data_IF_669612178217
#
_entry.id   IF_669612178217
#
_cell.length_a   1.000
_cell.length_b   1.000
_cell.length_c   1.000
_cell.angle_alpha   90.00
_cell.angle_beta   90.00
_cell.angle_gamma   90.00
#
_symmetry.space_group_name_H-M   'P 1'
#
loop_
_entity.id
_entity.type
_entity.pdbx_description
1 polymer ?
#
# COMPACT_ATOMS: atom_id res chain seq x y z
N UNK A 1 -36.51 -19.40 -18.02
CA UNK A 1 -37.95 -18.80 -17.67
C UNK A 1 -37.01 -18.01 -16.33
N UNK A 2 -36.50 -17.48 -15.88
CA UNK A 2 -36.47 -16.68 -14.72
C UNK A 2 -35.99 -15.28 -15.03
N UNK A 3 -35.50 -15.10 -16.71
CA UNK A 3 -35.40 -13.50 -16.93
C UNK A 3 -36.70 -13.05 -17.17
N UNK A 4 -38.22 -13.50 -17.45
CA UNK A 4 -39.49 -12.86 -17.06
C UNK A 4 -39.92 -13.18 -15.88
N UNK A 5 -39.37 -13.18 -14.97
CA UNK A 5 -39.71 -13.45 -13.72
C UNK A 5 -39.16 -11.72 -12.95
N UNK A 6 -37.72 -11.79 -12.74
CA UNK A 6 -37.00 -10.38 -12.55
C UNK A 6 -37.66 -9.14 -13.46
N UNK A 7 -37.43 -9.39 -14.92
CA UNK A 7 -38.58 -7.93 -15.85
C UNK A 7 -39.59 -8.04 -15.20
N UNK A 8 -40.65 -8.88 -14.54
CA UNK A 8 -41.67 -8.46 -14.00
C UNK A 8 -41.71 -7.82 -12.82
N UNK A 9 -40.61 -8.14 -11.88
CA UNK A 9 -40.40 -7.33 -10.47
C UNK A 9 -39.64 -6.04 -10.60
N UNK A 10 -38.85 -6.06 -12.12
CA UNK A 10 -38.30 -4.10 -12.36
C UNK A 10 -39.57 -3.61 -12.60
N UNK A 11 -40.21 -3.98 -13.99
CA UNK A 11 -41.29 -3.69 -14.50
C UNK A 11 -42.71 -3.25 -13.39
N UNK A 12 -42.88 -4.02 -12.15
CA UNK A 12 -44.14 -3.56 -11.37
C UNK A 12 -42.86 -2.71 -10.32
N UNK A 13 -42.03 -2.81 -10.12
CA UNK A 13 -41.61 -1.75 -9.49
C UNK A 13 -41.54 0.05 -10.06
N UNK A 14 -41.13 0.10 -11.48
CA UNK A 14 -41.52 0.71 -12.68
C UNK A 14 -42.70 1.20 -12.69
N UNK A 15 -43.36 0.69 -12.69
CA UNK A 15 -44.81 0.65 -12.88
C UNK A 15 -45.30 1.36 -11.39
N UNK A 16 -44.86 0.58 -10.53
CA UNK A 16 -46.04 1.35 -8.58
C UNK A 16 -45.26 2.47 -8.51
N UNK A 17 -43.82 2.82 -9.38
CA UNK A 17 -42.99 4.24 -9.16
C UNK A 17 -44.21 5.30 -10.38
N UNK A 18 -44.64 4.75 -11.00
CA UNK A 18 -45.07 5.60 -12.34
C UNK A 18 -46.79 5.88 -11.65
N UNK A 19 -47.05 4.77 -11.04
CA UNK A 19 -48.54 5.11 -10.93
C UNK A 19 -48.47 5.62 -9.44
N UNK A 20 -47.29 6.02 -8.53
CA UNK A 20 -47.06 6.96 -7.66
C UNK A 20 -47.02 8.51 -7.79
N UNK A 21 -46.61 8.84 -9.36
CA UNK A 21 -46.13 9.96 -10.15
C UNK A 21 -47.89 10.29 -10.76
N UNK A 22 -48.87 9.31 -10.86
CA UNK A 22 -50.12 9.58 -11.11
C UNK A 22 -51.20 10.55 -10.55
N UNK A 23 -50.95 11.47 -9.49
CA UNK A 23 -52.19 11.95 -8.96
C UNK A 23 -51.97 13.71 -10.08
N UNK A 24 -51.31 13.70 -10.98
CA UNK A 24 -51.10 15.21 -11.19
C UNK A 24 -51.80 15.50 -12.99
N UNK A 25 -52.42 14.46 -13.78
CA UNK A 25 -52.08 14.82 -15.08
C UNK A 25 -52.60 13.56 -15.93
N UNK A 26 -53.83 14.69 -16.61
CA UNK A 26 -54.90 13.75 -17.28
C UNK A 26 -54.11 13.44 -19.38
N UNK A 27 -53.06 13.89 -19.22
CA UNK A 27 -52.97 13.91 -21.00
C UNK A 27 -52.16 12.82 -20.97
N UNK A 28 -51.74 11.42 -20.38
CA UNK A 28 -50.55 10.11 -20.44
C UNK A 28 -51.16 9.08 -20.91
N UNK A 29 -52.88 9.14 -21.66
CA UNK A 29 -53.27 7.70 -21.55
C UNK A 29 -53.16 7.63 -22.98
N UNK A 30 -52.33 8.53 -23.96
CA UNK A 30 -52.57 8.66 -25.54
C UNK A 30 -50.95 7.21 -25.85
N UNK A 31 -49.80 7.65 -25.27
CA UNK A 31 -49.03 6.95 -25.37
C UNK A 31 -48.31 5.45 -25.00
N UNK A 32 -49.41 4.90 -24.34
CA UNK A 32 -49.24 4.29 -23.82
C UNK A 32 -49.68 2.88 -24.91
N UNK A 33 -50.70 2.76 -26.22
CA UNK A 33 -51.25 1.83 -27.17
C UNK A 33 -50.65 1.71 -27.99
N UNK A 34 -49.22 2.77 -28.09
CA UNK A 34 -47.78 2.08 -28.97
C UNK A 34 -47.24 1.39 -28.75
N UNK A 35 -46.77 1.27 -27.00
CA UNK A 35 -45.32 0.42 -26.46
C UNK A 35 -46.28 -0.87 -26.49
N UNK A 36 -47.39 -1.01 -26.28
CA UNK A 36 -48.31 -2.73 -26.16
C UNK A 36 -48.09 -3.30 -27.33
N UNK A 37 -47.78 -2.66 -28.12
CA UNK A 37 -47.75 -3.80 -29.53
C UNK A 37 -46.05 -3.91 -29.70
N UNK A 38 -45.27 -3.33 -29.78
CA UNK A 38 -43.98 -3.79 -29.66
C UNK A 38 -43.89 -4.97 -28.83
N UNK A 39 -44.30 -4.90 -27.71
CA UNK A 39 -44.19 -5.57 -26.35
C UNK A 39 -44.58 -7.17 -26.94
N UNK A 40 -46.23 -7.49 -27.78
CA UNK A 40 -46.18 -8.51 -27.97
C UNK A 40 -45.44 -9.34 -28.84
N UNK A 41 -44.82 -8.29 -29.91
CA UNK A 41 -43.76 -9.19 -31.31
C UNK A 41 -42.35 -9.95 -30.38
N UNK A 42 -41.47 -8.98 -29.57
CA UNK A 42 -41.02 -9.67 -28.84
C UNK A 42 -40.96 -10.90 -27.62
N UNK A 43 -42.30 -11.33 -27.85
CA UNK A 43 -42.61 -12.02 -27.13
C UNK A 43 -42.58 -14.03 -27.94
N UNK A 44 -42.90 -13.47 -29.27
CA UNK A 44 -43.00 -14.88 -30.11
C UNK A 44 -41.65 -15.27 -30.67
N UNK A 45 -40.54 -14.50 -30.39
CA UNK A 45 -39.24 -14.33 -31.00
C UNK A 45 -38.17 -15.33 -29.62
N UNK A 46 -38.61 -15.32 -28.40
CA UNK A 46 -37.73 -16.45 -27.68
C UNK A 46 -38.83 -17.73 -27.73
N UNK A 47 -39.68 -18.41 -28.24
CA UNK A 47 -39.99 -19.50 -28.71
C UNK A 47 -39.25 -20.76 -29.09
N UNK A 48 -38.23 -20.36 -29.63
CA UNK A 48 -37.68 -20.68 -30.52
C UNK A 48 -35.86 -21.26 -30.92
N UNK A 49 -35.30 -20.68 -29.51
CA UNK A 49 -33.90 -21.54 -29.01
C UNK A 49 -33.93 -23.03 -27.79
N UNK A 50 -34.09 -23.79 -28.95
CA UNK A 50 -33.22 -24.84 -27.94
C UNK A 50 -31.81 -25.28 -27.95
N UNK A 51 -31.73 -25.35 -26.50
CA UNK A 51 -29.99 -25.40 -26.15
C UNK A 51 -29.66 -26.66 -25.43
N UNK A 52 -28.35 -27.71 -25.43
CA UNK A 52 -28.54 -28.71 -24.81
C UNK A 52 -28.13 -29.10 -23.25
N UNK A 53 -28.42 -29.77 -22.96
CA UNK A 53 -28.41 -30.20 -21.67
C UNK A 53 -27.19 -30.89 -21.18
N UNK A 54 -26.61 -29.85 -20.35
CA UNK A 54 -25.25 -30.20 -19.25
C UNK A 54 -25.68 -30.23 -17.86
N UNK A 55 -25.47 -31.33 -17.80
CA UNK A 55 -26.03 -31.36 -15.53
C UNK A 55 -25.21 -31.83 -14.74
N UNK A 56 -24.85 -30.58 -14.68
CA UNK A 56 -24.28 -30.26 -12.92
C UNK A 56 -25.71 -29.01 -12.19
N UNK A 57 -26.39 -29.35 -11.54
CA UNK A 57 -27.44 -28.42 -10.90
C UNK A 57 -26.92 -27.57 -10.42
N UNK A 58 -27.18 -26.24 -10.99
CA UNK A 58 -26.91 -24.86 -10.67
C UNK A 58 -27.85 -24.93 -8.96
N UNK A 59 -26.78 -24.35 -8.01
CA UNK A 59 -27.62 -24.10 -6.88
C UNK A 59 -28.92 -23.26 -6.66
N UNK A 60 -29.85 -23.69 -5.85
CA UNK A 60 -31.10 -23.48 -5.69
C UNK A 60 -31.30 -22.09 -5.55
N UNK A 61 -30.16 -20.73 -4.67
CA UNK A 61 -30.07 -19.75 -4.69
C UNK A 61 -29.75 -19.14 -5.71
N UNK A 62 -28.91 -19.74 -6.42
CA UNK A 62 -27.74 -19.10 -7.54
C UNK A 62 -28.42 -19.05 -8.80
N UNK A 63 -27.76 -18.03 -9.84
CA UNK A 63 -27.64 -18.33 -11.27
C UNK A 63 -26.53 -18.99 -11.79
N UNK A 64 -26.12 -19.06 -12.63
CA UNK A 64 -25.30 -20.04 -13.58
C UNK A 64 -25.50 -19.79 -14.76
N UNK A 65 -24.38 -19.34 -15.31
CA UNK A 65 -24.21 -18.85 -16.82
C UNK A 65 -22.41 -19.66 -17.25
N UNK A 66 -22.50 -20.85 -18.22
CA UNK A 66 -21.36 -21.62 -18.73
C UNK A 66 -20.32 -22.51 -17.18
N UNK A 67 -19.79 -21.46 -16.91
CA UNK A 67 -18.54 -21.58 -15.95
C UNK A 67 -18.71 -20.50 -14.63
N UNK A 68 -19.47 -19.94 -14.67
CA UNK A 68 -19.45 -18.38 -14.02
C UNK A 68 -21.05 -19.10 -13.01
N UNK A 69 -20.80 -18.73 -11.75
CA UNK A 69 -21.92 -19.02 -11.31
C UNK A 69 -21.69 -17.66 -9.44
N UNK A 70 -23.21 -17.03 -9.98
CA UNK A 70 -23.28 -16.03 -9.01
C UNK A 70 -24.49 -16.15 -7.58
N UNK A 71 -24.39 -15.49 -6.39
CA UNK A 71 -25.34 -16.34 -5.52
C UNK A 71 -24.99 -15.00 -4.42
N UNK A 72 -25.35 -13.62 -5.22
CA UNK A 72 -25.15 -12.22 -5.11
C UNK A 72 -26.42 -12.16 -4.15
N UNK A 73 -26.71 -11.38 -2.55
CA UNK A 73 -27.38 -10.98 -1.90
C UNK A 73 -28.77 -12.10 -1.89
N UNK A 74 -28.41 -13.41 -1.63
CA UNK A 74 -29.08 -14.14 -1.29
C UNK A 74 -29.25 -14.55 0.42
N UNK A 75 -29.05 -13.97 1.66
CA UNK A 75 -28.88 -13.96 2.90
C UNK A 75 -28.24 -14.80 3.26
N UNK A 76 -27.31 -15.92 2.66
CA UNK A 76 -26.35 -17.03 2.98
C UNK A 76 -25.20 -16.53 4.11
N UNK A 77 -25.85 -17.56 5.04
CA UNK A 77 -24.65 -17.82 6.34
C UNK A 77 -23.67 -19.24 5.86
N UNK A 78 -24.20 -19.87 4.85
CA UNK A 78 -23.21 -21.22 4.42
C UNK A 78 -23.20 -21.07 2.95
N UNK A 79 -22.00 -21.57 2.10
CA UNK A 79 -21.46 -21.64 1.08
C UNK A 79 -22.69 -22.88 0.60
N UNK A 80 -23.40 -22.46 -1.16
CA UNK A 80 -24.19 -23.77 -1.26
C UNK A 80 -23.24 -25.19 -1.51
N UNK A 81 -24.24 -25.80 -1.55
CA UNK A 81 -23.81 -27.61 -1.57
C UNK A 81 -24.02 -27.60 -3.39
N UNK A 82 -22.73 -28.41 -3.86
CA UNK A 82 -22.30 -28.70 -5.39
C UNK A 82 -22.71 -27.23 -6.04
N UNK A 83 -21.90 -26.32 -5.62
CA UNK A 83 -20.95 -25.61 -6.88
C UNK A 83 -20.27 -26.34 -8.12
N UNK A 84 -20.32 -26.42 -9.32
CA UNK A 84 -20.19 -27.21 -10.63
C UNK A 84 -18.32 -26.95 -10.26
N UNK A 85 -17.81 -28.29 -10.32
CA UNK A 85 -15.95 -27.87 -10.07
C UNK A 85 -15.40 -27.24 -11.46
N UNK A 86 -16.13 -27.36 -12.74
CA UNK A 86 -15.70 -26.39 -13.67
C UNK A 86 -16.12 -25.01 -13.64
N UNK A 87 -16.49 -24.53 -12.37
CA UNK A 87 -16.83 -22.71 -12.35
C UNK A 87 -15.06 -22.01 -11.90
N UNK A 88 -15.30 -21.26 -13.12
CA UNK A 88 -14.24 -20.72 -13.35
C UNK A 88 -13.97 -19.10 -12.57
N UNK A 89 -15.71 -18.77 -12.24
CA UNK A 89 -15.75 -17.28 -11.61
C UNK A 89 -17.31 -17.72 -10.83
N UNK A 90 -17.17 -17.93 -9.42
CA UNK A 90 -17.81 -17.58 -8.37
C UNK A 90 -17.97 -16.16 -7.55
N UNK A 91 -19.33 -15.88 -7.40
CA UNK A 91 -20.14 -14.32 -7.20
C UNK A 91 -20.57 -14.85 -5.92
N UNK A 92 -20.23 -14.56 -4.31
CA UNK A 92 -21.12 -14.97 -3.57
C UNK A 92 -20.95 -13.80 -2.49
N UNK A 93 -20.63 -12.67 -3.61
CA UNK A 93 -20.84 -11.09 -2.33
C UNK A 93 -22.60 -10.89 -1.21
N UNK A 94 -22.10 -10.05 -0.72
CA UNK A 94 -23.42 -9.39 0.05
C UNK A 94 -23.99 -10.54 0.61
N UNK A 95 -23.76 -11.36 1.34
CA UNK A 95 -24.41 -12.43 2.75
C UNK A 95 -24.03 -12.31 3.76
N UNK A 96 -23.79 -13.45 4.23
CA UNK A 96 -23.67 -13.97 5.71
C UNK A 96 -22.55 -14.91 5.94
N UNK A 97 -21.48 -15.23 5.11
CA UNK A 97 -20.68 -16.15 5.11
C UNK A 97 -19.70 -15.66 5.79
N UNK A 98 -19.61 -16.56 6.75
CA UNK A 98 -18.23 -16.84 8.01
C UNK A 98 -17.07 -17.48 7.32
N UNK A 99 -15.75 -17.52 8.03
CA UNK A 99 -14.38 -18.27 7.47
C UNK A 99 -14.61 -19.88 7.81
N UNK A 100 -15.45 -19.79 8.66
CA UNK A 100 -15.87 -21.41 8.93
C UNK A 100 -16.45 -22.30 7.86
N UNK A 101 -16.98 -21.40 6.69
CA UNK A 101 -17.44 -22.46 5.62
C UNK A 101 -16.73 -22.48 4.29
N UNK A 102 -15.16 -21.12 4.34
CA UNK A 102 -14.28 -21.14 3.07
C UNK A 102 -13.31 -22.14 3.03
N UNK A 103 -13.83 -23.63 3.82
CA UNK A 103 -12.94 -24.77 3.18
C UNK A 103 -13.66 -25.42 2.14
N UNK A 104 -15.43 -25.22 2.60
CA UNK A 104 -16.34 -26.28 1.35
C UNK A 104 -16.24 -25.31 -0.01
N UNK A 105 -15.04 -24.48 -0.41
CA UNK A 105 -14.71 -24.01 -2.09
C UNK A 105 -13.29 -25.21 -2.23
N UNK A 106 -12.87 -25.99 -1.42
CA UNK A 106 -11.91 -26.79 -1.36
C UNK A 106 -11.63 -27.23 -2.73
N UNK A 107 -12.69 -27.92 -3.71
CA UNK A 107 -13.29 -28.82 -4.70
C UNK A 107 -13.02 -27.86 -5.79
N UNK A 108 -13.18 -26.59 -6.22
CA UNK A 108 -13.37 -25.60 -7.15
C UNK A 108 -11.78 -25.49 -7.37
N UNK A 109 -10.85 -26.22 -7.86
CA UNK A 109 -9.60 -26.17 -8.52
C UNK A 109 -9.51 -25.31 -9.48
N UNK A 110 -10.20 -25.08 -10.08
CA UNK A 110 -10.23 -24.22 -11.85
C UNK A 110 -10.87 -22.54 -11.32
N UNK A 111 -10.80 -22.45 -10.12
CA UNK A 111 -11.57 -21.30 -9.88
C UNK A 111 -10.18 -19.71 -10.28
N UNK A 112 -10.73 -18.90 -11.04
CA UNK A 112 -9.71 -17.93 -11.24
C UNK A 112 -10.24 -16.67 -10.58
N UNK A 113 -11.80 -16.56 -10.59
CA UNK A 113 -12.41 -14.91 -9.91
C UNK A 113 -13.15 -15.67 -8.79
N UNK A 114 -13.27 -15.46 -7.38
CA UNK A 114 -13.54 -15.15 -6.32
C UNK A 114 -14.08 -14.04 -5.81
N UNK A 115 -15.15 -13.75 -5.60
CA UNK A 115 -15.93 -12.67 -5.05
C UNK A 115 -16.80 -13.04 -3.27
N UNK A 116 -15.89 -12.64 -2.33
CA UNK A 116 -16.68 -12.80 -1.23
C UNK A 116 -16.40 -11.42 -0.68
N UNK A 117 -17.06 -10.60 -1.17
CA UNK A 117 -17.36 -9.09 -0.75
C UNK A 117 -18.48 -8.73 0.38
N UNK A 118 -18.63 -8.09 0.81
CA UNK A 118 -19.84 -7.72 1.95
C UNK A 118 -20.17 -8.94 2.64
N UNK A 119 -19.57 -9.68 3.27
CA UNK A 119 -19.62 -10.77 4.71
C UNK A 119 -19.47 -10.72 5.60
N UNK A 120 -18.79 -11.64 6.47
CA UNK A 120 -18.43 -11.63 7.76
C UNK A 120 -17.24 -12.38 8.11
N UNK A 121 -16.45 -12.62 6.83
CA UNK A 121 -15.25 -13.30 7.03
C UNK A 121 -13.99 -12.52 7.76
N UNK A 122 -13.35 -13.04 8.68
CA UNK A 122 -12.58 -13.10 9.60
C UNK A 122 -10.93 -13.13 9.15
N UNK A 123 -10.98 -14.76 8.74
CA UNK A 123 -9.64 -15.81 8.75
C UNK A 123 -9.83 -15.88 7.22
N UNK A 124 -8.63 -15.81 6.17
CA UNK A 124 -8.80 -16.43 4.99
C UNK A 124 -7.44 -16.94 4.33
N UNK A 125 -6.99 -17.71 5.66
CA UNK A 125 -5.86 -19.02 5.16
C UNK A 125 -6.47 -20.05 4.24
N UNK A 126 -7.78 -20.16 4.91
CA UNK A 126 -8.83 -21.37 3.72
C UNK A 126 -8.32 -21.44 2.51
N UNK A 127 -8.33 -20.16 1.88
CA UNK A 127 -8.78 -19.53 0.64
C UNK A 127 -6.82 -20.17 -0.04
N UNK A 128 -5.57 -19.82 0.53
CA UNK A 128 -4.56 -20.73 0.00
C UNK A 128 -4.68 -21.67 -1.17
N UNK A 129 -5.31 -22.34 -1.01
CA UNK A 129 -5.75 -23.74 -2.13
C UNK A 129 -6.16 -23.56 -3.35
N UNK A 130 -6.80 -22.31 -3.58
CA UNK A 130 -7.36 -22.19 -5.06
C UNK A 130 -5.70 -21.01 -5.80
N UNK A 131 -5.29 -22.62 -6.16
CA UNK A 131 -3.99 -21.64 -6.92
C UNK A 131 -4.17 -21.14 -8.08
N UNK A 132 -5.42 -21.34 -8.70
CA UNK A 132 -5.76 -20.63 -10.26
C UNK A 132 -6.48 -19.29 -9.94
N UNK A 133 -5.96 -18.77 -8.83
CA UNK A 133 -6.94 -17.53 -9.10
C UNK A 133 -6.14 -16.34 -9.05
N UNK A 134 -7.13 -15.84 -10.07
CA UNK A 134 -6.17 -14.57 -10.96
C UNK A 134 -6.87 -13.25 -10.53
N UNK A 135 -8.49 -13.33 -9.30
CA UNK A 135 -8.58 -11.93 -8.86
C UNK A 135 -9.76 -12.40 -7.64
N UNK A 136 -9.61 -11.96 -6.41
CA UNK A 136 -10.25 -11.98 -4.89
C UNK A 136 -10.27 -11.15 -4.55
N UNK A 137 -11.73 -11.20 -3.91
CA UNK A 137 -12.27 -9.64 -3.94
C UNK A 137 -12.87 -10.34 -2.07
N UNK A 138 -12.37 -9.58 -1.49
CA UNK A 138 -12.71 -9.81 0.23
C UNK A 138 -13.00 -8.54 0.76
N UNK A 139 -13.72 -7.70 0.01
CA UNK A 139 -13.89 -6.06 0.41
C UNK A 139 -14.89 -6.34 1.28
N UNK A 140 -15.14 -4.95 2.74
CA UNK A 140 -16.28 -5.55 3.15
C UNK A 140 -16.63 -6.54 4.13
N UNK A 141 -15.50 -6.83 4.65
CA UNK A 141 -15.44 -7.76 5.95
C UNK A 141 -14.91 -7.53 7.27
N UNK A 142 -14.58 -8.34 7.86
CA UNK A 142 -13.84 -8.14 9.75
C UNK A 142 -12.80 -8.89 9.67
N UNK A 143 -11.64 -8.64 8.37
CA UNK A 143 -10.23 -9.19 8.37
C UNK A 143 -9.79 -8.08 9.47
N UNK A 144 -9.22 -8.83 10.24
CA UNK A 144 -8.09 -7.80 10.94
C UNK A 144 -6.23 -7.85 10.80
N UNK A 145 -6.12 -8.72 10.45
CA UNK A 145 -4.67 -9.05 10.20
C UNK A 145 -4.42 -9.64 9.06
N UNK A 146 -3.16 -9.66 8.44
CA UNK A 146 -2.95 -10.36 7.37
C UNK A 146 -2.04 -11.44 7.52
N UNK A 147 -2.03 -12.98 8.02
CA UNK A 147 -0.95 -13.39 8.69
C UNK A 147 0.27 -14.50 7.28
N UNK A 148 1.87 -14.87 7.81
CA UNK A 148 2.31 -14.70 6.42
C UNK A 148 1.52 -16.06 6.41
N UNK A 149 1.57 -16.70 4.52
CA UNK A 149 1.16 -17.71 4.72
C UNK A 149 -0.40 -17.74 4.01
N UNK A 150 -1.01 -16.58 4.12
CA UNK A 150 -2.13 -16.71 4.01
C UNK A 150 -2.61 -16.72 2.38
N UNK A 151 -1.68 -16.01 1.32
CA UNK A 151 -1.84 -16.43 -0.32
C UNK A 151 -0.56 -17.29 -0.48
N UNK A 152 -0.30 -18.13 0.20
CA UNK A 152 0.97 -18.73 -0.23
C UNK A 152 1.14 -19.29 -1.42
N UNK A 153 -0.07 -19.73 -2.05
CA UNK A 153 0.18 -20.47 -3.12
C UNK A 153 -1.07 -19.66 -4.64
N UNK A 154 -1.31 -18.70 -3.97
CA UNK A 154 -1.75 -17.68 -5.13
C UNK A 154 -1.14 -16.89 -5.96
N UNK A 155 0.11 -17.42 -6.13
CA UNK A 155 0.91 -16.58 -7.39
C UNK A 155 0.52 -16.26 -8.80
N UNK A 156 -0.79 -16.37 -9.53
CA UNK A 156 -1.52 -16.34 -10.55
C UNK A 156 -2.18 -15.28 -10.10
N UNK A 157 -2.43 -14.41 -8.71
CA UNK A 157 -3.07 -13.82 -8.39
C UNK A 157 -2.73 -12.21 -9.24
N UNK A 158 -3.53 -11.88 -9.66
CA UNK A 158 -3.47 -10.75 -10.69
C UNK A 158 -3.95 -8.95 -10.13
N UNK A 159 -4.92 -9.22 -8.83
CA UNK A 159 -6.15 -8.30 -8.01
C UNK A 159 -6.64 -8.34 -7.15
N UNK A 160 -6.20 -8.32 -5.86
CA UNK A 160 -6.49 -8.03 -4.78
C UNK A 160 -7.09 -7.18 -4.00
N UNK A 161 -8.68 -7.51 -3.28
CA UNK A 161 -9.57 -5.98 -2.96
C UNK A 161 -9.40 -7.24 -1.57
N UNK A 162 -8.74 -6.01 -0.41
CA UNK A 162 -9.00 -5.87 0.90
C UNK A 162 -9.58 -4.77 1.49
N UNK A 163 -9.79 -3.70 0.66
CA UNK A 163 -10.15 -2.63 1.19
C UNK A 163 -11.66 -2.54 2.07
N UNK A 164 -12.24 -1.71 3.00
CA UNK A 164 -13.06 -1.56 3.90
C UNK A 164 -12.95 -2.61 4.92
N UNK A 165 -11.91 -3.25 5.35
CA UNK A 165 -11.80 -4.27 6.16
C UNK A 165 -12.00 -3.69 7.84
N UNK A 166 -10.89 -4.55 8.96
CA UNK A 166 -10.40 -3.99 9.99
C UNK A 166 -8.91 -4.36 10.19
N UNK A 167 -8.41 -4.27 9.14
CA UNK A 167 -6.80 -4.91 8.99
C UNK A 167 -5.83 -3.87 9.73
N UNK A 168 -5.60 -4.10 10.81
CA UNK A 168 -4.42 -3.92 11.53
C UNK A 168 -3.04 -3.48 10.94
N UNK A 169 -2.91 -5.08 10.84
CA UNK A 169 -1.31 -5.72 11.02
C UNK A 169 -1.47 -6.24 10.28
N UNK A 170 0.03 -6.66 9.03
CA UNK A 170 0.54 -7.23 8.04
C UNK A 170 1.97 -7.93 8.10
N UNK A 171 1.67 -9.37 8.84
CA UNK A 171 2.70 -9.97 8.93
C UNK A 171 4.21 -9.86 7.79
N UNK A 172 5.27 -9.65 8.25
CA UNK A 172 6.25 -9.92 7.40
C UNK A 172 6.09 -10.66 6.57
N UNK A 173 5.61 -10.32 4.76
CA UNK A 173 6.09 -11.94 3.85
C UNK A 173 4.79 -12.36 3.52
N UNK A 174 3.66 -11.66 4.07
CA UNK A 174 2.34 -11.64 3.70
C UNK A 174 1.82 -11.84 2.48
N UNK A 175 2.58 -11.26 1.79
CA UNK A 175 2.34 -10.67 -0.07
C UNK A 175 3.51 -11.68 -0.47
N UNK A 176 4.42 -11.86 -0.71
CA UNK A 176 5.70 -12.61 -1.11
C UNK A 176 5.82 -12.97 -2.33
N UNK A 177 4.58 -14.21 -2.10
CA UNK A 177 4.79 -15.41 -3.32
C UNK A 177 3.28 -14.51 -3.92
N UNK A 178 2.43 -13.14 -3.70
CA UNK A 178 1.86 -12.79 -4.70
C UNK A 178 2.75 -12.18 -6.19
N UNK A 179 3.91 -12.92 -6.69
CA UNK A 179 4.86 -11.95 -8.02
C UNK A 179 3.84 -11.81 -9.34
N UNK A 180 2.54 -12.05 -9.18
CA UNK A 180 2.19 -11.91 -10.30
C UNK A 180 0.92 -10.76 -10.25
N UNK A 181 0.82 -10.15 -9.16
CA UNK A 181 0.22 -9.35 -8.61
C UNK A 181 0.49 -7.98 -8.97
N UNK A 182 -0.98 -6.96 -9.78
CA UNK A 182 -0.85 -5.60 -10.75
C UNK A 182 -1.73 -4.90 -9.51
N UNK A 183 -2.52 -5.38 -8.92
CA UNK A 183 -3.33 -4.38 -7.83
C UNK A 183 -3.86 -4.78 -6.35
N UNK A 184 -3.50 -4.25 -5.47
CA UNK A 184 -3.67 -3.93 -4.94
C UNK A 184 -4.12 -3.26 -3.87
N UNK A 185 -5.61 -3.35 -3.07
CA UNK A 185 -6.92 -2.61 -2.67
C UNK A 185 -6.54 -2.74 -1.28
N UNK A 186 -5.92 -1.96 -0.29
CA UNK A 186 -5.64 -1.97 1.25
C UNK A 186 -6.46 -0.30 1.79
N UNK A 187 -7.21 0.19 1.04
CA UNK A 187 -8.05 1.31 1.67
C UNK A 187 -9.07 0.95 2.39
N UNK A 188 -9.35 2.08 3.14
CA UNK A 188 -10.19 2.06 4.31
C UNK A 188 -10.06 0.88 5.08
N UNK A 189 -8.58 1.05 5.73
CA UNK A 189 -8.75 -0.15 6.66
C UNK A 189 -7.89 0.21 8.31
N UNK A 190 -7.21 -0.41 9.26
CA UNK A 190 -6.35 0.24 10.21
C UNK A 190 -4.76 0.24 10.17
N UNK A 191 -4.39 0.05 8.88
CA UNK A 191 -2.72 -0.16 8.70
C UNK A 191 -2.18 1.24 9.36
N UNK A 192 -1.00 1.44 10.34
CA UNK A 192 -0.46 2.46 10.92
C UNK A 192 0.80 2.44 10.72
N UNK A 193 1.90 1.28 10.26
CA UNK A 193 2.99 1.25 9.86
C UNK A 193 3.28 0.46 8.66
N UNK A 194 3.91 1.03 7.38
CA UNK A 194 4.95 0.09 6.42
C UNK A 194 6.20 0.09 6.52
N UNK A 195 6.66 -1.37 6.84
CA UNK A 195 8.33 -1.25 6.87
C UNK A 195 8.47 -1.79 5.85
N UNK A 196 10.07 -2.58 5.27
CA UNK A 196 10.61 -2.33 4.48
C UNK A 196 10.51 -3.75 3.28
N UNK A 197 9.80 -4.90 4.61
CA UNK A 197 9.28 -6.24 4.36
C UNK A 197 8.03 -6.10 3.26
N UNK A 198 7.41 -5.61 4.01
CA UNK A 198 6.18 -5.50 3.66
C UNK A 198 4.90 -6.03 2.38
N UNK A 199 6.00 -5.36 1.61
CA UNK A 199 5.67 -5.18 -0.07
C UNK A 199 6.28 -6.12 -0.94
N UNK A 200 7.85 -6.59 -0.01
CA UNK A 200 8.43 -7.82 -1.01
C UNK A 200 7.95 -8.34 -1.74
N UNK A 201 8.46 -8.61 -2.92
CA UNK A 201 8.22 -9.52 -4.19
C UNK A 201 7.23 -9.09 -4.96
N UNK A 202 5.99 -8.14 -4.86
CA UNK A 202 5.48 -7.44 -5.70
C UNK A 202 5.88 -6.61 -7.05
N UNK A 203 7.09 -7.33 -7.52
CA UNK A 203 7.78 -6.48 -8.72
C UNK A 203 6.63 -5.94 -9.39
N UNK A 204 5.55 -6.66 -9.76
CA UNK A 204 5.02 -6.17 -11.10
C UNK A 204 3.62 -5.78 -10.44
N UNK A 205 3.68 -5.16 -9.30
CA UNK A 205 2.44 -4.41 -8.76
C UNK A 205 2.40 -3.11 -9.76
N UNK A 206 1.82 -2.67 -10.29
CA UNK A 206 1.14 -1.01 -10.90
C UNK A 206 0.30 -0.20 -10.02
N UNK A 207 -0.37 -1.10 -9.08
CA UNK A 207 -1.67 0.09 -8.55
C UNK A 207 -1.59 -0.43 -6.97
N UNK A 208 -1.09 0.46 -5.72
CA UNK A 208 -1.04 0.20 -4.45
C UNK A 208 -2.46 1.49 -3.91
N UNK A 209 -3.33 0.76 -3.27
CA UNK A 209 -4.53 2.00 -2.77
C UNK A 209 -4.71 1.53 -1.12
N UNK A 210 -3.93 2.58 -0.16
CA UNK A 210 -3.62 2.80 0.78
C UNK A 210 -4.80 4.07 1.94
N UNK A 211 -5.27 5.06 0.42
CA UNK A 211 -5.83 5.33 1.52
C UNK A 211 -6.83 5.54 2.89
N UNK A 212 -7.28 6.06 3.34
CA UNK A 212 -7.67 5.85 4.40
C UNK A 212 -7.52 4.83 5.76
N UNK A 213 -6.24 4.92 5.86
CA UNK A 213 -5.65 4.37 7.22
C UNK A 213 -5.60 5.11 8.33
N UNK A 214 -4.11 4.64 8.94
CA UNK A 214 -3.55 5.45 10.17
C UNK A 214 -2.49 5.39 9.95
N UNK A 215 -1.63 5.33 8.47
CA UNK A 215 -0.80 5.32 8.20
C UNK A 215 0.15 6.45 9.18
N UNK A 216 1.34 6.42 9.86
CA UNK A 216 1.77 7.70 10.41
C UNK A 216 3.51 7.02 10.61
N UNK A 217 3.63 6.19 10.28
CA UNK A 217 5.08 5.52 9.51
C UNK A 217 5.18 5.01 8.52
N UNK A 218 5.93 5.36 7.71
CA UNK A 218 7.06 5.07 6.65
C UNK A 218 8.13 4.86 6.48
N UNK A 219 8.52 3.60 7.03
CA UNK A 219 9.97 3.12 7.05
C UNK A 219 10.85 3.94 5.44
N UNK A 220 11.99 3.81 5.72
CA UNK A 220 13.14 4.31 4.41
C UNK A 220 13.28 3.06 3.44
N UNK A 221 12.34 3.21 2.51
CA UNK A 221 12.73 2.16 1.47
C UNK A 221 11.67 1.15 1.84
N UNK A 222 10.63 1.31 2.12
CA UNK A 222 9.23 0.36 1.90
C UNK A 222 8.47 0.34 0.51
N UNK A 223 8.90 1.05 -0.56
CA UNK A 223 8.31 1.07 -1.30
C UNK A 223 9.48 0.34 -2.93
N UNK A 224 10.80 0.39 -2.33
CA UNK A 224 11.77 -0.34 -2.92
C UNK A 224 11.76 -0.67 -4.09
N UNK A 225 11.05 -2.39 -3.97
CA UNK A 225 10.69 -3.10 -4.82
C UNK A 225 10.09 -3.21 -5.45
N UNK A 226 8.93 -2.36 -5.49
CA UNK A 226 7.75 -1.32 -6.80
C UNK A 226 7.83 -1.27 -8.11
N UNK A 227 9.43 -1.46 -8.72
CA UNK A 227 9.75 -1.10 -9.25
C UNK A 227 9.02 -0.70 -10.99
N UNK A 228 7.55 -1.34 -10.62
CA UNK A 228 6.82 -1.51 -11.50
C UNK A 228 5.34 -0.56 -11.21
N UNK A 229 5.37 0.43 -10.12
CA UNK A 229 4.54 0.97 -9.51
C UNK A 229 4.19 2.19 -10.63
N UNK A 230 2.81 2.37 -10.60
CA UNK A 230 2.06 3.68 -11.44
C UNK A 230 1.22 4.62 -10.58
N UNK A 231 0.51 3.96 -10.08
CA UNK A 231 -0.36 4.65 -9.12
C UNK A 231 -0.24 4.13 -7.69
N UNK A 232 -0.21 5.48 -6.95
CA UNK A 232 0.15 5.77 -5.11
C UNK A 232 -0.89 6.38 -4.56
N UNK A 233 -1.70 5.47 -3.76
CA UNK A 233 -2.83 6.63 -3.17
C UNK A 233 -2.61 6.42 -1.67
N UNK A 234 -1.95 7.68 -1.15
CA UNK A 234 -1.32 7.06 0.41
C UNK A 234 -2.63 8.59 1.00
N UNK A 235 -3.47 9.41 0.90
CA UNK A 235 -4.44 10.07 1.06
C UNK A 235 -5.21 9.65 2.02
N UNK A 236 -5.60 10.72 2.78
CA UNK A 236 -6.67 9.96 4.42
C UNK A 236 -5.84 9.48 5.13
N UNK A 237 -4.40 9.66 5.47
CA UNK A 237 -3.76 9.24 6.53
C UNK A 237 -3.45 9.89 7.47
N UNK A 238 -2.20 9.54 8.43
CA UNK A 238 -1.98 10.26 9.43
C UNK A 238 -0.23 11.00 9.17
N UNK A 239 0.42 10.93 7.96
CA UNK A 239 1.36 11.04 7.56
C UNK A 239 1.83 12.39 7.89
N UNK A 240 2.89 12.54 8.59
CA UNK A 240 3.81 13.96 9.08
C UNK A 240 4.06 14.63 7.92
N UNK A 241 6.04 13.27 8.06
CA UNK A 241 6.91 13.89 7.64
C UNK A 241 7.14 13.06 5.85
N UNK A 242 7.42 13.43 5.16
CA UNK A 242 8.06 13.37 3.69
C UNK A 242 9.30 13.22 3.76
N UNK A 243 9.85 11.94 3.30
CA UNK A 243 11.35 12.14 2.95
C UNK A 243 11.66 11.15 1.05
N UNK A 244 12.60 12.22 0.88
CA UNK A 244 13.07 12.00 -0.40
C UNK A 244 12.93 9.84 -0.63
N UNK A 245 13.66 9.35 0.39
CA UNK A 245 14.55 8.12 0.34
C UNK A 245 13.41 7.09 0.25
N UNK A 246 11.89 7.69 0.74
CA UNK A 246 10.65 6.68 0.65
C UNK A 246 10.56 6.64 -0.70
N UNK A 247 10.10 7.17 -1.71
CA UNK A 247 10.07 7.27 -3.09
C UNK A 247 11.12 6.70 -3.53
N UNK A 248 11.98 6.74 -3.84
CA UNK A 248 13.30 6.06 -4.64
C UNK A 248 13.24 4.67 -5.31
N UNK A 249 13.31 4.54 -6.41
CA UNK A 249 13.12 3.19 -7.02
C UNK A 249 12.26 3.23 -7.74
N UNK A 250 10.85 4.61 -7.45
CA UNK A 250 9.25 4.31 -8.00
C UNK A 250 9.32 4.44 -9.38
N UNK A 251 10.54 4.25 -9.98
CA UNK A 251 10.65 5.07 -11.70
C UNK A 251 9.47 5.10 -12.42
N UNK A 252 8.36 4.55 -12.56
CA UNK A 252 7.22 4.43 -13.37
C UNK A 252 6.12 4.97 -12.70
N UNK A 253 6.51 6.13 -11.60
CA UNK A 253 5.46 6.47 -10.61
C UNK A 253 4.69 8.03 -11.81
N UNK A 254 3.05 7.23 -12.22
CA UNK A 254 2.54 8.31 -12.88
C UNK A 254 1.26 9.45 -11.75
N UNK A 255 1.25 8.68 -10.79
CA UNK A 255 0.46 9.53 -9.67
C UNK A 255 0.00 8.88 -8.48
N UNK A 256 0.44 9.92 -7.00
CA UNK A 256 0.36 9.61 -5.73
C UNK A 256 -0.59 11.02 -5.61
N UNK A 257 -0.86 10.53 -4.68
CA UNK A 257 -1.94 10.72 -3.88
C UNK A 257 -1.62 11.15 -2.86
N UNK A 258 -1.65 12.07 -1.63
CA UNK A 258 -0.98 12.49 -0.39
C UNK A 258 -1.88 13.77 -0.28
N UNK A 259 -3.24 13.80 -0.38
CA UNK A 259 -3.93 15.17 0.23
C UNK A 259 -4.63 14.33 1.57
N UNK A 260 -5.24 15.01 2.45
CA UNK A 260 -5.85 14.80 3.96
C UNK A 260 -4.65 14.23 4.95
N UNK A 261 -3.40 14.43 4.72
CA UNK A 261 -2.64 14.04 5.32
C UNK A 261 -2.21 14.87 6.82
N UNK A 262 -1.67 14.87 7.74
CA UNK A 262 -1.23 15.96 8.41
C UNK A 262 0.32 16.28 8.72
N UNK A 263 0.47 16.95 7.37
CA UNK A 263 1.94 17.06 6.16
C UNK A 263 2.77 18.27 7.09
N UNK A 264 3.42 18.15 7.67
CA UNK A 264 4.51 19.26 8.43
C UNK A 264 5.51 19.75 7.14
N UNK A 265 5.32 20.58 7.17
CA UNK A 265 6.69 21.51 5.73
C UNK A 265 7.43 21.93 6.09
N UNK A 266 8.67 21.45 6.39
CA UNK A 266 10.00 22.02 6.47
C UNK A 266 10.71 21.98 5.58
N UNK A 267 11.77 21.68 6.20
CA UNK A 267 12.68 22.10 4.69
C UNK A 267 13.05 20.71 3.84
N UNK A 268 12.91 19.42 4.71
CA UNK A 268 12.19 18.21 4.01
C UNK A 268 11.60 17.93 3.21
N UNK A 269 10.31 18.97 2.99
CA UNK A 269 9.35 18.98 2.22
C UNK A 269 9.62 19.69 1.23
N UNK A 270 10.35 20.47 1.21
CA UNK A 270 10.96 21.53 -0.20
C UNK A 270 12.09 20.55 -0.56
N UNK A 271 12.99 19.94 -0.16
CA UNK A 271 12.95 18.73 -0.76
C UNK A 271 12.49 17.52 -1.52
N UNK A 272 11.48 16.91 -1.26
CA UNK A 272 10.79 16.27 -1.83
C UNK A 272 9.58 16.78 -2.76
N UNK A 273 9.53 17.70 -2.67
CA UNK A 273 8.63 18.57 -4.00
C UNK A 273 9.58 18.68 -4.99
N UNK A 274 10.83 19.53 -4.92
CA UNK A 274 11.70 19.91 -5.92
C UNK A 274 12.39 17.99 -6.31
N UNK A 275 11.88 17.29 -5.57
CA UNK A 275 12.90 15.62 -6.17
C UNK A 275 11.51 15.87 -7.04
N UNK A 276 9.89 15.56 -6.71
CA UNK A 276 9.18 14.87 -7.34
C UNK A 276 9.39 15.72 -8.77
N UNK A 277 9.51 17.07 -8.95
CA UNK A 277 9.70 18.05 -10.69
C UNK A 277 10.84 17.52 -11.15
N UNK A 278 12.35 17.23 -10.12
CA UNK A 278 13.21 16.63 -10.95
C UNK A 278 13.34 15.46 -11.75
N UNK A 279 12.81 14.09 -10.81
CA UNK A 279 12.38 12.91 -10.96
C UNK A 279 11.30 12.85 -12.18
N UNK A 280 10.62 13.63 -12.30
CA UNK A 280 9.03 13.28 -12.96
C UNK A 280 8.97 14.67 -13.82
N UNK A 281 9.57 14.88 -14.59
CA UNK A 281 9.64 16.44 -14.97
C UNK A 281 8.66 16.50 -16.22
N UNK A 282 7.81 15.93 -16.90
CA UNK A 282 6.66 15.64 -17.71
C UNK A 282 5.60 14.62 -16.98
N UNK A 283 5.60 14.65 -15.73
CA UNK A 283 4.85 14.28 -15.14
C UNK A 283 3.77 14.68 -13.91
N UNK A 284 2.94 15.11 -14.16
CA UNK A 284 1.85 15.93 -13.02
C UNK A 284 1.71 14.98 -11.75
N UNK A 285 2.61 14.72 -11.18
CA UNK A 285 2.35 13.05 -10.29
C UNK A 285 0.80 13.76 -9.41
N UNK A 286 0.95 15.16 -8.78
CA UNK A 286 -0.11 15.05 -7.62
C UNK A 286 -1.33 15.24 -8.66
N UNK A 287 -0.99 15.50 -10.08
CA UNK A 287 -2.86 15.96 -10.88
C UNK A 287 -3.65 16.92 -10.56
N UNK A 288 -4.92 16.48 -10.11
CA UNK A 288 -5.91 17.89 -9.78
C UNK A 288 -5.43 17.41 -8.09
N UNK A 289 -5.07 16.42 -7.41
CA UNK A 289 -5.05 16.77 -6.11
C UNK A 289 -4.40 17.71 -5.62
N UNK A 290 -4.27 18.52 -4.44
CA UNK A 290 -3.99 19.31 -3.60
C UNK A 290 -3.45 19.07 -2.56
N UNK A 291 -2.48 17.99 -1.75
CA UNK A 291 -1.85 17.87 -0.82
C UNK A 291 -1.35 19.24 -0.34
N UNK A 292 -1.48 19.67 0.82
CA UNK A 292 -1.64 21.18 1.53
C UNK A 292 -0.71 20.84 2.93
N UNK A 293 -0.03 21.82 3.51
CA UNK A 293 0.67 21.66 4.78
C UNK A 293 -0.16 21.68 5.85
N UNK A 294 0.23 20.82 6.98
CA UNK A 294 -0.60 21.73 8.17
C UNK A 294 0.37 21.33 9.11
N UNK A 295 1.28 21.17 9.41
CA UNK A 295 2.58 22.12 10.04
C UNK A 295 3.53 22.79 9.13
N UNK A 296 4.24 23.76 10.00
CA UNK A 296 3.77 24.68 10.76
C UNK A 296 2.33 25.21 10.49
N UNK A 297 1.54 25.76 11.84
CA UNK A 297 0.14 26.45 11.55
C UNK A 297 0.34 27.65 10.65
N UNK A 298 1.54 28.50 10.34
CA UNK A 298 1.57 29.82 9.32
C UNK A 298 1.77 29.22 7.76
N UNK A 299 2.38 28.10 8.03
CA UNK A 299 2.06 27.24 6.62
C UNK A 299 0.62 26.28 6.45
N UNK A 300 -0.21 26.35 7.47
CA UNK A 300 -1.34 25.53 7.14
C UNK A 300 -2.06 25.57 5.72
N UNK A 301 -2.81 24.49 4.94
CA UNK A 301 -3.47 25.10 3.87
C UNK A 301 -2.65 25.32 2.94
N UNK A 302 -1.57 25.58 2.73
CA UNK A 302 -0.28 26.08 1.80
C UNK A 302 -0.42 25.13 1.26
N UNK A 303 -0.39 24.72 -0.31
CA UNK A 303 -0.23 23.70 -1.16
C UNK A 303 1.12 23.60 -1.72
N UNK A 304 1.65 21.89 -1.70
CA UNK A 304 2.44 21.66 -1.83
C UNK A 304 3.11 22.20 -3.51
N UNK A 305 2.45 22.22 -4.22
CA UNK A 305 2.53 22.62 -5.78
C UNK A 305 3.45 24.13 -5.35
N UNK A 306 3.13 24.94 -4.62
CA UNK A 306 3.55 26.35 -4.36
C UNK A 306 4.42 26.45 -3.36
N UNK A 307 4.83 25.48 -2.87
CA UNK A 307 6.21 25.40 -2.31
C UNK A 307 7.27 26.18 -3.11
N UNK A 308 7.70 26.78 -2.61
CA UNK A 308 9.44 27.34 -3.36
C UNK A 308 10.57 27.17 -1.89
N UNK A 309 12.01 27.90 -2.79
CA UNK A 309 12.85 27.60 -1.62
C UNK A 309 12.39 28.91 -0.67
N UNK A 310 11.83 30.43 -1.17
CA UNK A 310 11.81 31.27 -0.30
C UNK A 310 10.92 31.16 1.12
N UNK A 311 10.25 29.49 1.11
CA UNK A 311 9.58 29.55 2.25
C UNK A 311 9.88 29.00 3.55
N UNK A 312 11.01 28.64 3.42
CA UNK A 312 11.97 28.23 4.30
C UNK A 312 13.27 28.88 3.84
N UNK A 313 13.87 29.05 5.39
CA UNK A 313 15.42 29.30 6.02
C UNK A 313 16.17 28.14 6.22
N UNK A 314 16.07 26.91 5.09
CA UNK A 314 17.06 25.95 5.19
C UNK A 314 18.51 26.33 5.26
N UNK A 315 19.41 25.82 6.06
CA UNK A 315 20.57 25.73 6.31
C UNK A 315 21.34 24.53 6.38
N UNK A 316 22.86 25.28 5.57
CA UNK A 316 23.92 23.71 5.70
C UNK A 316 23.99 23.32 6.80
N UNK A 317 24.79 22.30 6.92
CA UNK A 317 25.34 21.65 8.44
C UNK A 317 26.11 22.61 9.41
N UNK A 318 26.27 22.76 10.11
CA UNK A 318 27.36 23.62 11.13
C UNK A 318 27.26 22.58 11.98
N UNK A 319 28.83 23.08 12.56
CA UNK A 319 29.08 22.45 13.73
C UNK A 319 28.92 22.56 14.94
N UNK A 320 28.50 21.96 16.08
CA UNK A 320 28.49 22.31 17.60
C UNK A 320 29.44 21.49 18.34
N UNK A 321 29.75 20.30 17.94
CA UNK A 321 30.98 19.70 18.80
C UNK A 321 32.05 18.77 17.14
N UNK A 322 33.01 19.85 17.71
CA UNK A 322 34.06 18.93 16.77
C UNK A 322 34.57 17.66 17.41
N UNK A 323 35.62 16.62 17.01
CA UNK A 323 36.13 15.35 17.70
C UNK A 323 37.82 16.69 18.04
N UNK A 324 37.98 15.82 19.39
CA UNK A 324 39.21 16.75 19.77
C UNK A 324 40.14 15.50 19.32
N UNK A 325 41.99 16.03 19.10
CA UNK A 325 42.74 15.20 19.32
C UNK A 325 43.14 14.32 20.08
N UNK A 326 43.08 13.17 20.18
CA UNK A 326 43.25 12.15 21.58
C UNK A 326 44.39 11.26 21.48
N UNK A 327 45.09 10.96 22.46
CA UNK A 327 46.38 9.79 22.48
C UNK A 327 45.81 9.07 23.86
N UNK A 328 45.64 7.89 23.55
CA UNK A 328 45.07 6.41 23.99
C UNK A 328 46.27 5.69 24.34
N UNK A 329 46.59 4.65 25.13
CA UNK A 329 47.01 3.34 25.35
C UNK A 329 46.58 2.26 24.86
N UNK A 330 46.94 1.28 24.12
CA UNK A 330 46.65 0.31 23.68
C UNK A 330 46.12 -0.59 24.30
N UNK A 331 44.78 -1.25 24.02
CA UNK A 331 43.80 -1.64 24.87
C UNK A 331 42.54 -0.84 25.67
N UNK A 332 43.09 0.15 25.80
CA UNK A 332 42.20 1.23 26.37
C UNK A 332 41.04 1.39 25.50
N UNK A 333 39.82 2.49 26.04
CA UNK A 333 38.81 2.85 24.81
C UNK A 333 39.59 4.36 24.62
N UNK A 334 39.02 4.29 23.05
CA UNK A 334 38.83 5.58 22.49
C UNK A 334 37.59 6.19 22.43
N UNK A 335 37.11 7.39 22.32
CA UNK A 335 35.59 7.65 22.08
C UNK A 335 35.92 9.33 21.73
N UNK A 336 35.24 9.47 20.54
CA UNK A 336 35.29 11.17 19.72
C UNK A 336 33.86 11.60 19.14
N UNK A 337 33.52 12.68 20.00
CA UNK A 337 32.27 13.22 19.62
C UNK A 337 32.47 13.68 18.53
N UNK A 338 30.94 13.78 17.78
CA UNK A 338 30.61 14.96 16.55
C UNK A 338 29.10 15.22 16.60
N UNK A 339 28.91 16.22 16.54
CA UNK A 339 27.59 17.09 16.46
C UNK A 339 27.09 17.97 15.32
N UNK A 340 26.98 18.00 14.74
CA UNK A 340 26.49 19.17 13.71
C UNK A 340 24.85 19.42 13.72
N UNK A 341 24.42 20.66 14.14
CA UNK A 341 23.28 21.27 13.39
C UNK A 341 23.05 21.77 11.88
N UNK A 342 21.26 21.93 11.26
CA UNK A 342 21.34 22.02 9.86
C UNK A 342 19.92 21.88 9.87
N UNK A 343 19.28 22.28 8.50
CA UNK A 343 17.89 22.25 8.51
C UNK A 343 17.89 22.05 7.21
N UNK A 344 17.76 20.72 6.24
CA UNK A 344 17.47 19.75 7.57
C UNK A 344 18.16 19.38 8.40
N UNK A 345 18.06 18.41 9.17
CA UNK A 345 19.37 17.56 9.97
C UNK A 345 20.12 16.63 9.35
N UNK A 346 21.07 17.13 9.43
CA UNK A 346 22.91 16.98 8.99
C UNK A 346 22.96 14.95 9.36
N UNK A 347 22.98 13.87 8.32
CA UNK A 347 23.60 12.65 8.51
C UNK A 347 25.32 13.27 8.90
N UNK A 348 25.48 12.02 9.88
CA UNK A 348 26.82 12.09 10.10
C UNK A 348 27.96 10.90 9.78
N UNK A 349 28.67 10.85 9.31
CA UNK A 349 29.69 9.44 8.64
C UNK A 349 31.30 9.90 8.91
N UNK A 350 31.61 8.75 9.26
CA UNK A 350 33.09 9.12 9.94
C UNK A 350 34.38 8.24 8.76
N UNK A 351 34.99 8.52 8.81
CA UNK A 351 36.38 8.34 8.17
C UNK A 351 38.00 8.03 9.20
N UNK A 352 38.76 7.28 8.83
CA UNK A 352 40.11 7.31 8.91
C UNK A 352 40.63 7.40 7.97
N UNK A 353 41.93 8.41 7.76
CA UNK A 353 42.71 9.03 6.76
C UNK A 353 41.86 8.78 5.17
N UNK A 354 40.85 9.25 5.47
CA UNK A 354 40.71 9.22 4.41
C UNK A 354 39.53 8.31 3.66
N UNK A 355 39.52 7.13 4.45
CA UNK A 355 38.42 5.74 4.23
C UNK A 355 37.83 5.61 5.15
N UNK A 356 36.38 5.20 4.70
CA UNK A 356 34.93 5.07 5.34
C UNK A 356 35.21 4.10 6.74
N UNK A 357 35.33 3.96 7.28
CA UNK A 357 35.27 3.34 8.94
C UNK A 357 33.94 1.88 8.57
N UNK A 358 34.83 0.98 8.43
CA UNK A 358 34.12 -0.45 8.54
C UNK A 358 33.75 -0.27 9.89
N UNK A 359 32.52 -0.62 10.02
CA UNK A 359 31.46 -0.82 11.37
C UNK A 359 31.92 -2.25 11.76
N UNK A 360 31.98 -2.59 13.29
CA UNK A 360 31.94 -3.78 13.41
C UNK A 360 31.74 -3.74 15.18
N UNK A 361 32.17 -5.18 15.92
CA UNK A 361 32.08 -5.28 17.00
C UNK A 361 33.14 -4.25 18.11
N UNK A 362 33.91 -3.98 17.07
CA UNK A 362 35.30 -3.04 18.46
C UNK A 362 35.25 -1.40 17.55
N UNK A 363 34.76 -1.23 16.71
CA UNK A 363 34.79 0.21 16.02
C UNK A 363 33.07 0.42 16.16
N UNK A 364 32.34 1.46 16.59
CA UNK A 364 31.19 1.92 16.66
C UNK A 364 30.98 3.09 16.51
N UNK A 365 29.88 3.22 16.11
CA UNK A 365 28.84 4.55 15.78
C UNK A 365 27.69 4.56 16.56
N UNK A 366 27.79 5.14 17.56
CA UNK A 366 25.96 5.31 18.31
C UNK A 366 24.90 6.31 17.78
N UNK A 367 23.80 6.38 18.24
CA UNK A 367 22.89 6.88 18.01
C UNK A 367 23.32 8.68 18.10
N UNK A 368 24.15 9.21 19.14
CA UNK A 368 24.50 10.53 19.50
C UNK A 368 25.77 10.43 18.22
N UNK A 369 26.06 10.07 17.39
CA UNK A 369 26.96 10.24 16.42
C UNK A 369 28.41 10.00 17.14
N UNK A 370 28.41 9.86 18.04
CA UNK A 370 29.88 9.10 19.06
C UNK A 370 30.78 7.84 18.20
N UNK A 371 31.79 7.81 18.01
CA UNK A 371 32.46 6.80 17.40
C UNK A 371 33.06 6.23 18.66
N UNK A 372 33.21 5.28 18.86
CA UNK A 372 33.57 4.69 19.89
C UNK A 372 34.14 3.07 19.14
N UNK A 373 36.11 3.17 20.03
CA UNK A 373 36.66 2.30 19.72
C UNK A 373 36.98 1.36 21.06
N UNK A 374 36.64 0.26 20.62
CA UNK A 374 36.51 -0.09 22.23
C UNK A 374 37.96 -1.06 23.07
N UNK A 375 38.68 -1.37 21.69
CA UNK A 375 40.08 -1.26 22.48
C UNK A 375 40.81 -0.98 21.41
N UNK A 376 41.78 -0.11 21.67
CA UNK A 376 42.83 0.50 20.28
C UNK A 376 43.63 -0.15 20.35
N UNK A 377 43.92 -0.08 19.17
CA UNK A 377 45.69 -0.97 18.46
C UNK A 377 46.23 0.02 18.13
N UNK A 378 47.76 0.14 17.69
CA UNK A 378 48.54 0.69 17.44
C UNK A 378 48.28 0.97 15.37
N UNK A 379 47.29 -0.13 15.04
CA UNK A 379 47.21 0.15 13.78
C UNK A 379 45.50 1.81 13.78
N UNK A 380 44.99 1.30 14.64
CA UNK A 380 44.32 2.95 15.21
C UNK A 380 45.17 4.11 14.96
N UNK A 381 46.48 4.54 15.10
CA UNK A 381 46.46 5.78 14.96
C UNK A 381 46.26 6.75 13.42
N UNK A 382 45.83 7.53 13.19
CA UNK A 382 45.45 8.07 12.55
C UNK A 382 44.59 9.51 12.11
N UNK A 383 44.13 10.23 11.07
CA UNK A 383 43.44 11.11 11.11
C UNK A 383 42.19 10.57 11.17
N UNK A 384 41.23 10.84 12.10
CA UNK A 384 39.95 10.72 12.09
C UNK A 384 39.29 11.90 11.70
N UNK A 385 38.07 11.88 10.27
CA UNK A 385 37.39 13.09 10.05
C UNK A 385 35.69 12.40 10.18
N UNK A 386 35.37 13.18 10.74
CA UNK A 386 34.08 13.74 11.02
C UNK A 386 33.11 14.48 9.91
N UNK A 387 31.82 13.62 9.10
CA UNK A 387 31.10 14.65 7.93
C UNK A 387 30.25 14.67 8.34
N UNK A 388 29.46 15.72 8.46
CA UNK A 388 28.21 16.41 8.60
C UNK A 388 27.68 16.52 7.33
N UNK A 389 27.02 16.17 6.73
CA UNK A 389 25.81 16.19 5.30
C UNK A 389 24.38 16.87 5.14
N UNK A 390 23.95 17.15 4.60
CA UNK A 390 22.33 17.52 4.04
C UNK A 390 22.75 17.72 2.90
N UNK A 391 21.34 17.95 2.17
CA UNK A 391 21.59 18.76 0.53
C UNK A 391 22.09 19.96 0.16
N UNK A 392 22.46 20.87 1.07
CA UNK A 392 22.79 21.78 1.46
C UNK A 392 24.08 21.86 1.01
N UNK A 393 24.93 21.04 1.59
CA UNK A 393 26.37 21.20 1.88
C UNK A 393 27.23 20.62 2.85
N UNK A 394 28.27 20.15 3.00
CA UNK A 394 28.85 19.17 3.67
C UNK A 394 29.76 19.72 4.61
N UNK A 395 30.24 19.55 5.73
CA UNK A 395 30.87 19.98 6.57
C UNK A 395 31.77 19.10 7.11
N UNK A 396 33.50 19.18 7.28
CA UNK A 396 34.39 17.98 7.72
C UNK A 396 35.31 18.39 8.94
N UNK A 397 35.69 17.76 9.88
CA UNK A 397 35.97 17.93 11.17
C UNK A 397 36.97 16.77 11.51
N UNK A 398 38.55 17.28 11.83
CA UNK A 398 39.52 16.21 11.83
C UNK A 398 39.63 16.21 13.32
N UNK A 399 40.16 15.06 13.77
CA UNK A 399 40.90 14.99 14.81
C UNK A 399 42.17 13.90 14.81
N UNK A 400 43.31 14.06 15.59
CA UNK A 400 44.37 13.24 15.37
C UNK A 400 44.31 12.46 16.94
N UNK A 401 44.42 10.71 16.19
CA UNK A 401 44.74 10.13 17.39
C UNK A 401 45.75 9.53 17.42
N UNK A 402 46.67 9.60 18.81
CA UNK A 402 47.92 9.00 18.88
C UNK A 402 47.30 7.54 19.67
N UNK A 403 48.68 6.68 19.76
CA UNK A 403 48.60 5.44 20.55
C UNK A 403 49.63 5.04 21.28
N UNK A 404 49.73 5.57 22.50
CA UNK A 404 50.90 5.11 23.48
C UNK A 404 51.30 3.55 23.69
N UNK A 405 52.34 2.95 23.56
CA UNK A 405 52.71 1.71 23.64
C UNK A 405 53.47 1.53 24.98
N UNK A 406 53.45 0.50 25.55
CA UNK A 406 54.21 0.18 26.68
C UNK A 406 55.33 0.31 26.57
N UNK A 407 56.25 0.93 27.45
CA UNK A 407 57.71 1.39 27.23
C UNK A 407 58.33 0.02 27.22
N UNK A 408 59.02 -0.56 26.30
CA UNK A 408 59.56 -1.82 26.64
C UNK A 408 60.32 -1.28 27.39
N UNK A 409 60.59 -2.39 28.77
CA UNK A 409 61.37 -1.90 30.10
C UNK A 409 62.70 -2.87 29.53
N UNK A 410 63.59 -2.31 29.02
CA UNK A 410 64.82 -2.68 28.27
C UNK A 410 65.92 -3.54 29.42
#
# INVERSE_FOLDING_TARGET
MQWQVRCRQCALRLVRAMTLLLHQDAAAAAVLRRTRMMLLLLLLIFSLSSFPSVTAKCPHKCWCEKDKVYCIDQELDRIPTHIPPVTKKLDLSDNKIRDTELKSLAHLTDLQHLDLSYNKIRDIESLAHLTELETLHLSNNNISEVKNGAFANLSKLQALFLHRNKIENIETGAFNNLTSLKELHLYYNNIHKLDLEMFKGLTKLNKLFLSGNKIDNIETGAFNNLTSLEVLHLDYNNIHKLDLEMFKGLTKLNRLLLDNNPLTCDCNILLFVNVLKTSYPQRDLLGNYDPSCHFPVEMSKKSLKEITKNDFNCTSPDVIVVPENKTVSVGEQLQLSCKAVGDPEPSITWAKDDIDLELGQRVRVFQNNTLIISKVERTDIGQYKCVASNYLGRKSFEAMVNVKGFAENG
#
